data_IF_227688036737
#
_entry.id   IF_227688036737
#
_cell.length_a   1.000
_cell.length_b   1.000
_cell.length_c   1.000
_cell.angle_alpha   90.00
_cell.angle_beta   90.00
_cell.angle_gamma   90.00
#
_symmetry.space_group_name_H-M   'P 1'
#
loop_
_entity.id
_entity.type
_entity.pdbx_description
1 polymer ?
#
# COMPACT_ATOMS: atom_id res chain seq x y z
N UNK A 1 13.29 0.79 -28.56
CA UNK A 1 12.70 0.73 -27.38
C UNK A 1 12.30 -0.58 -26.90
N UNK A 2 11.96 -1.52 -27.17
CA UNK A 2 11.40 -2.88 -26.32
C UNK A 2 12.54 -3.77 -26.50
N UNK A 3 13.69 -3.47 -27.58
CA UNK A 3 15.21 -3.97 -27.15
C UNK A 3 16.03 -3.66 -25.90
N UNK A 4 15.50 -3.26 -25.19
CA UNK A 4 16.52 -2.29 -23.93
C UNK A 4 15.50 -2.05 -22.79
N UNK A 5 13.98 -2.01 -22.67
CA UNK A 5 13.53 -1.70 -21.28
C UNK A 5 12.24 -2.25 -21.38
N UNK A 6 11.84 -3.47 -20.55
CA UNK A 6 10.50 -4.17 -20.43
C UNK A 6 9.53 -3.63 -19.45
N UNK A 7 9.54 -1.90 -19.75
CA UNK A 7 8.08 -1.22 -18.57
C UNK A 7 7.16 -1.37 -19.80
N UNK A 8 5.81 -1.58 -18.82
CA UNK A 8 4.25 -1.58 -19.23
C UNK A 8 3.72 0.06 -20.41
N UNK A 9 3.46 -0.42 -21.48
CA UNK A 9 3.11 0.30 -22.47
C UNK A 9 1.84 0.67 -22.52
N UNK A 10 1.19 1.79 -21.95
CA UNK A 10 -0.79 1.81 -22.88
C UNK A 10 -0.21 3.44 -23.72
N UNK A 11 -0.76 2.61 -25.15
CA UNK A 11 -1.17 3.67 -26.25
C UNK A 11 -2.76 4.33 -25.95
N UNK A 12 -2.54 5.44 -25.86
CA UNK A 12 -3.68 6.35 -25.94
C UNK A 12 -3.92 6.97 -27.21
N UNK A 13 -5.12 7.21 -28.30
CA UNK A 13 -5.58 7.68 -29.48
C UNK A 13 -6.65 7.71 -29.37
N UNK A 14 -7.16 9.15 -30.75
CA UNK A 14 -8.40 9.12 -31.18
C UNK A 14 -8.74 8.49 -32.78
N UNK A 15 -7.68 7.27 -32.70
CA UNK A 15 -8.25 6.50 -34.07
C UNK A 15 -8.96 5.34 -33.22
N UNK A 16 -9.99 5.31 -33.84
CA UNK A 16 -11.01 4.03 -33.51
C UNK A 16 -10.99 2.88 -34.62
N UNK A 17 -10.35 2.91 -35.92
CA UNK A 17 -10.20 1.71 -36.29
C UNK A 17 -9.81 0.59 -35.68
N UNK A 18 -10.15 -0.92 -35.64
CA UNK A 18 -10.12 -1.73 -35.02
C UNK A 18 -8.39 -1.94 -35.74
N UNK A 19 -8.39 -1.81 -36.86
CA UNK A 19 -7.04 -2.12 -37.77
C UNK A 19 -5.50 -1.28 -36.96
N UNK A 20 -5.85 0.11 -36.27
CA UNK A 20 -5.20 0.83 -35.52
C UNK A 20 -4.65 0.43 -34.53
N UNK A 21 -6.07 -0.30 -33.47
CA UNK A 21 -5.76 -0.89 -32.01
C UNK A 21 -4.84 -1.89 -32.23
N UNK A 22 -5.16 -2.71 -33.49
CA UNK A 22 -4.37 -4.33 -33.73
C UNK A 22 -2.66 -3.94 -33.89
N UNK A 23 -2.28 -3.02 -34.71
CA UNK A 23 -1.40 -2.42 -34.81
C UNK A 23 -0.56 -1.76 -33.98
N UNK A 24 -1.26 -1.21 -33.08
CA UNK A 24 -0.89 -0.34 -31.71
C UNK A 24 0.30 -2.04 -30.69
N UNK A 25 -0.96 -2.63 -30.60
CA UNK A 25 -0.51 -3.78 -30.05
C UNK A 25 0.59 -4.53 -30.04
N UNK A 26 0.55 -4.63 -31.73
CA UNK A 26 1.42 -5.41 -32.22
C UNK A 26 3.10 -4.82 -32.68
N UNK A 27 3.05 -3.53 -32.41
CA UNK A 27 4.10 -2.87 -31.91
C UNK A 27 4.61 -2.72 -30.42
N UNK A 28 4.01 -3.40 -29.66
CA UNK A 28 4.73 -3.48 -28.32
C UNK A 28 4.00 -2.68 -27.32
N UNK A 29 2.73 -2.31 -27.50
CA UNK A 29 1.75 -1.69 -26.55
C UNK A 29 1.10 -2.86 -25.43
N UNK A 30 1.36 -2.97 -24.50
CA UNK A 30 0.58 -3.72 -23.39
C UNK A 30 -1.30 -3.23 -23.40
N UNK A 31 -1.45 -2.35 -23.57
CA UNK A 31 -2.98 -1.79 -23.76
C UNK A 31 -2.69 -0.84 -24.56
N UNK A 32 -3.91 -0.74 -25.50
CA UNK A 32 -4.41 0.54 -26.63
C UNK A 32 -5.85 1.01 -26.01
N UNK A 33 -6.34 2.45 -25.50
CA UNK A 33 -7.33 3.04 -25.15
C UNK A 33 -7.70 3.98 -26.37
N UNK A 34 -8.83 4.28 -26.29
CA UNK A 34 -9.43 4.71 -27.55
C UNK A 34 -10.02 6.29 -26.75
N UNK A 35 -10.10 7.16 -27.31
CA UNK A 35 -11.01 8.86 -26.86
C UNK A 35 -12.05 9.05 -27.09
N UNK A 36 -12.87 9.47 -26.30
CA UNK A 36 -13.23 9.32 -25.00
C UNK A 36 -12.93 8.21 -24.00
N UNK A 37 -11.80 8.99 -22.82
CA UNK A 37 -11.93 7.47 -22.07
C UNK A 37 -12.19 8.54 -20.58
N UNK A 38 -12.46 8.08 -19.56
CA UNK A 38 -12.27 8.68 -18.06
C UNK A 38 -11.35 8.37 -17.52
N UNK A 39 -10.82 9.62 -16.72
CA UNK A 39 -9.40 8.98 -16.03
C UNK A 39 -9.42 8.39 -15.51
N UNK A 40 -10.41 7.78 -14.46
CA UNK A 40 -10.75 6.31 -13.95
C UNK A 40 -10.39 5.43 -13.97
N UNK A 41 -10.89 5.39 -15.34
CA UNK A 41 -10.35 3.95 -16.62
C UNK A 41 -9.17 4.34 -16.76
N UNK A 42 -8.90 5.11 -17.07
CA UNK A 42 -7.03 5.32 -17.21
C UNK A 42 -6.08 4.86 -15.88
N UNK A 43 -6.36 5.38 -15.07
CA UNK A 43 -6.09 5.40 -13.57
C UNK A 43 -6.23 3.62 -13.50
N UNK A 44 -7.40 3.29 -13.52
CA UNK A 44 -7.44 1.75 -12.96
C UNK A 44 -6.42 0.84 -13.65
N UNK A 45 -6.26 0.78 -15.34
CA UNK A 45 -5.44 0.42 -16.09
C UNK A 45 -4.06 0.70 -15.90
N UNK A 46 -4.18 1.52 -15.84
CA UNK A 46 -2.50 2.15 -15.11
C UNK A 46 -1.94 1.44 -13.91
N UNK A 47 -2.62 1.33 -12.71
CA UNK A 47 -2.47 0.25 -11.59
C UNK A 47 -2.34 -1.36 -12.09
N UNK A 48 -3.36 -1.28 -12.70
CA UNK A 48 -3.44 -3.26 -13.12
C UNK A 48 -1.77 -3.39 -14.13
N UNK A 49 -1.06 -2.87 -14.85
CA UNK A 49 -0.08 -2.91 -15.88
C UNK A 49 1.19 -2.51 -14.73
N UNK A 50 1.05 -1.95 -13.55
CA UNK A 50 1.98 -1.53 -13.21
C UNK A 50 2.23 -3.12 -12.02
N UNK A 51 0.83 -3.21 -11.47
CA UNK A 51 0.94 -4.42 -10.39
C UNK A 51 1.43 -5.72 -11.17
N UNK A 52 1.09 -5.73 -12.49
CA UNK A 52 1.27 -6.81 -13.54
C UNK A 52 2.99 -6.83 -13.32
N UNK A 53 3.51 -5.95 -13.32
CA UNK A 53 5.02 -6.00 -14.34
C UNK A 53 5.91 -6.17 -13.38
N UNK A 54 5.46 -5.52 -11.61
CA UNK A 54 6.09 -5.85 -10.46
C UNK A 54 6.33 -7.30 -10.08
N UNK A 55 5.07 -7.94 -10.57
CA UNK A 55 4.48 -9.37 -10.44
C UNK A 55 5.85 -10.08 -11.16
N UNK A 56 5.86 -9.71 -12.48
CA UNK A 56 6.97 -10.04 -13.66
C UNK A 56 8.33 -10.37 -13.69
N UNK A 57 8.38 -9.21 -13.02
CA UNK A 57 10.14 -8.82 -12.77
C UNK A 57 10.70 -9.39 -11.36
N UNK A 58 10.34 -10.51 -11.27
CA UNK A 58 10.84 -11.45 -9.87
C UNK A 58 10.48 -10.98 -8.58
N UNK A 59 9.83 -9.72 -8.75
CA UNK A 59 9.08 -8.78 -7.22
C UNK A 59 8.08 -9.71 -7.01
N UNK A 60 8.68 -10.61 -6.94
CA UNK A 60 7.41 -11.70 -5.68
C UNK A 60 7.71 -10.87 -4.54
N UNK A 61 7.30 -9.77 -4.26
CA UNK A 61 6.95 -9.73 -3.05
C UNK A 61 6.45 -8.42 -2.76
N UNK A 62 5.02 -8.58 -2.56
CA UNK A 62 4.29 -8.28 -1.38
C UNK A 62 5.00 -8.65 -0.44
N UNK A 63 6.35 -7.96 0.10
CA UNK A 63 7.44 -7.70 1.22
C UNK A 63 6.77 -8.44 2.22
N UNK A 64 6.93 -10.05 2.20
CA UNK A 64 6.47 -11.00 3.31
C UNK A 64 7.67 -9.90 4.84
N UNK A 65 8.32 -9.18 4.20
CA UNK A 65 9.27 -8.58 5.09
C UNK A 65 9.05 -7.50 5.51
N UNK A 66 8.13 -6.09 5.99
CA UNK A 66 8.52 -4.95 5.97
C UNK A 66 9.58 -4.52 7.06
N UNK A 67 10.62 -3.81 6.47
CA UNK A 67 11.41 -3.40 7.38
C UNK A 67 12.29 -1.24 6.91
N UNK A 68 11.95 -1.40 8.61
CA UNK A 68 12.21 0.37 8.31
C UNK A 68 12.78 0.79 9.76
N UNK A 69 13.83 1.45 9.86
CA UNK A 69 14.73 1.82 10.95
C UNK A 69 14.81 0.62 12.01
N UNK A 70 15.24 -0.60 12.07
CA UNK A 70 15.20 -1.60 12.83
C UNK A 70 13.72 -2.18 13.09
N UNK A 71 12.89 -1.70 12.67
CA UNK A 71 11.61 -2.00 12.73
C UNK A 71 11.34 -2.95 11.57
N UNK A 72 11.40 -4.52 11.88
CA UNK A 72 10.95 -5.56 10.63
C UNK A 72 9.91 -6.30 10.99
N UNK A 73 8.21 -6.64 10.09
CA UNK A 73 7.49 -6.90 10.34
C UNK A 73 7.49 -8.02 9.39
N UNK A 74 7.35 -9.06 9.74
CA UNK A 74 7.59 -10.49 8.91
C UNK A 74 5.81 -10.59 8.93
N UNK A 75 5.09 -10.52 8.00
CA UNK A 75 3.81 -11.11 7.44
C UNK A 75 3.91 -11.93 7.51
N UNK A 76 4.54 -13.45 6.44
CA UNK A 76 3.63 -14.91 6.74
C UNK A 76 4.08 -15.80 8.28
N UNK A 77 5.01 -15.09 8.52
CA UNK A 77 5.19 -15.70 10.33
C UNK A 77 4.33 -14.63 11.05
N UNK A 78 3.76 -13.62 11.19
CA UNK A 78 3.12 -12.69 11.70
C UNK A 78 4.26 -12.42 12.91
N UNK A 79 5.67 -12.04 12.64
CA UNK A 79 6.63 -11.62 13.68
C UNK A 79 6.82 -10.50 13.15
N UNK A 80 7.16 -9.52 14.50
CA UNK A 80 7.64 -8.29 14.72
C UNK A 80 9.01 -7.94 15.37
N UNK A 81 9.81 -7.67 15.34
CA UNK A 81 10.99 -7.24 15.75
C UNK A 81 11.32 -5.65 15.73
N UNK A 82 12.37 -5.62 16.65
CA UNK A 82 12.60 -3.99 16.86
C UNK A 82 14.05 -4.01 16.96
N UNK A 83 15.01 -3.53 16.52
CA UNK A 83 16.95 -3.98 16.58
C UNK A 83 17.10 -5.35 16.74
N UNK A 84 16.00 -6.15 15.91
CA UNK A 84 16.34 -7.70 16.15
C UNK A 84 15.45 -8.58 17.51
N UNK A 85 14.51 -7.70 18.37
CA UNK A 85 14.31 -8.24 19.70
C UNK A 85 13.04 -8.57 19.05
N UNK A 86 12.60 -9.61 19.68
CA UNK A 86 10.90 -10.15 19.09
C UNK A 86 9.84 -8.71 19.40
N UNK A 87 8.91 -8.71 19.73
CA UNK A 87 7.85 -7.82 19.74
C UNK A 87 6.99 -8.09 20.03
N UNK A 88 5.90 -8.42 21.18
CA UNK A 88 4.67 -9.36 20.96
C UNK A 88 3.62 -8.45 21.05
N UNK A 89 2.81 -8.31 19.95
CA UNK A 89 1.52 -7.47 18.95
C UNK A 89 0.40 -8.85 19.58
N UNK A 90 -0.89 -7.93 20.36
CA UNK A 90 -1.97 -8.40 19.69
C UNK A 90 -2.57 -8.53 18.95
N UNK A 91 -3.44 -9.67 18.06
CA UNK A 91 -3.91 -9.27 16.89
C UNK A 91 -4.40 -8.17 16.13
N UNK A 92 -5.23 -7.27 16.92
CA UNK A 92 -5.89 -6.05 16.51
C UNK A 92 -4.14 -4.59 16.72
N UNK A 93 -3.34 -5.32 17.41
CA UNK A 93 -1.71 -4.38 17.39
C UNK A 93 -1.44 -4.33 15.94
N UNK A 94 -1.55 -5.89 15.63
CA UNK A 94 -0.25 -6.21 14.53
C UNK A 94 -1.42 -6.03 13.19
N UNK A 95 -2.63 -6.47 13.34
CA UNK A 95 -3.16 -5.64 12.04
C UNK A 95 -3.39 -4.61 11.81
N UNK A 96 -3.54 -3.42 12.99
CA UNK A 96 -3.11 -1.90 12.91
C UNK A 96 -1.63 -1.66 12.27
N UNK A 97 -0.44 -2.05 12.80
CA UNK A 97 0.70 -1.81 12.39
C UNK A 97 0.76 -2.52 10.91
N UNK A 98 0.27 -3.23 10.68
CA UNK A 98 0.52 -3.91 8.87
C UNK A 98 -0.25 -3.14 8.21
N UNK A 99 -1.39 -2.92 8.66
CA UNK A 99 -2.27 -1.67 7.50
C UNK A 99 -1.62 -0.49 7.45
N UNK A 100 -0.91 -0.10 8.27
CA UNK A 100 -0.39 1.87 8.36
C UNK A 100 0.82 1.53 7.75
N UNK A 101 1.76 0.91 8.04
CA UNK A 101 3.12 -0.11 7.34
C UNK A 101 2.92 -0.34 6.01
N UNK A 102 1.97 -0.94 5.19
CA UNK A 102 1.74 -1.19 4.30
C UNK A 102 1.36 -0.30 2.94
N UNK A 103 1.37 1.02 3.54
CA UNK A 103 0.51 2.29 3.27
C UNK A 103 1.42 3.46 3.73
N UNK A 104 2.95 3.32 3.36
CA UNK A 104 3.92 4.03 4.13
C UNK A 104 3.54 5.86 3.44
N UNK A 105 3.70 6.99 4.76
CA UNK A 105 3.70 8.49 4.22
C UNK A 105 2.15 8.45 4.03
N UNK A 106 1.05 7.66 3.93
CA UNK A 106 -0.44 7.80 3.81
C UNK A 106 -0.94 8.39 5.06
N UNK A 107 -1.61 9.42 5.42
CA UNK A 107 -2.51 9.76 6.70
C UNK A 107 -3.90 8.90 6.10
N UNK A 108 -3.96 7.80 7.32
CA UNK A 108 -5.55 7.28 7.91
C UNK A 108 -6.46 7.96 8.79
N UNK A 109 -7.56 8.21 8.82
CA UNK A 109 -8.80 8.80 9.78
C UNK A 109 -8.48 7.73 10.57
N UNK A 110 -9.30 8.14 11.91
CA UNK A 110 -9.36 7.23 12.35
C UNK A 110 -10.55 6.12 12.46
N UNK A 111 -11.51 6.70 11.47
CA UNK A 111 -12.51 5.98 11.01
C UNK A 111 -11.97 4.83 9.75
N UNK A 112 -10.60 5.08 9.00
CA UNK A 112 -10.28 4.73 8.11
C UNK A 112 -9.69 3.12 8.36
N UNK A 113 -9.07 3.30 9.58
CA UNK A 113 -8.20 2.66 10.29
C UNK A 113 -9.66 1.18 10.82
N UNK A 114 -10.31 1.92 11.80
CA UNK A 114 -11.42 1.27 12.17
C UNK A 114 -12.22 0.64 11.05
N UNK A 115 -12.57 0.84 10.05
CA UNK A 115 -13.15 0.50 8.88
C UNK A 115 -12.51 -0.86 8.34
N UNK A 116 -11.32 -0.38 8.79
CA UNK A 116 -10.34 -1.51 7.90
C UNK A 116 -10.16 -3.11 8.81
N UNK A 117 -9.99 -2.70 10.07
CA UNK A 117 -9.58 -3.55 10.72
C UNK A 117 -10.55 -4.12 11.35
N UNK A 118 -11.70 -3.81 11.92
CA UNK A 118 -12.45 -4.35 12.48
C UNK A 118 -14.64 -4.76 11.52
N UNK A 119 -14.11 -3.44 9.98
CA UNK A 119 -15.30 -4.10 9.15
C UNK A 119 -15.72 -2.88 9.36
N UNK A 120 -16.73 -2.67 8.41
CA UNK A 120 -17.78 -1.35 8.37
C UNK A 120 -18.80 -1.96 8.80
N UNK A 121 -19.68 -3.14 9.47
CA UNK A 121 -20.48 -3.33 9.98
C UNK A 121 -20.41 -3.69 11.93
N UNK A 122 -19.20 -3.33 12.09
CA UNK A 122 -19.50 -3.21 13.45
C UNK A 122 -19.30 -1.62 14.13
N UNK A 123 -20.23 -1.91 14.93
CA UNK A 123 -20.19 -0.59 15.72
C UNK A 123 -19.87 -0.25 17.01
N UNK A 124 -18.71 0.35 16.83
CA UNK A 124 -17.61 0.70 17.97
C UNK A 124 -17.01 2.26 18.08
N UNK A 125 -16.93 2.15 19.66
CA UNK A 125 -16.28 3.59 19.52
C UNK A 125 -14.48 3.76 18.68
N UNK A 126 -14.59 4.43 18.21
CA UNK A 126 -13.46 5.02 17.38
C UNK A 126 -12.12 5.21 18.19
N UNK A 127 -12.57 6.17 19.56
CA UNK A 127 -11.41 5.73 20.27
C UNK A 127 -10.70 4.69 20.70
N UNK A 128 -11.13 3.64 20.82
CA UNK A 128 -10.22 2.65 20.65
C UNK A 128 -9.21 2.42 19.91
N UNK A 129 -9.23 2.78 18.28
CA UNK A 129 -8.16 3.19 17.57
C UNK A 129 -7.20 3.93 18.52
N UNK A 130 -6.95 4.81 19.12
CA UNK A 130 -6.06 5.89 19.31
C UNK A 130 -5.77 4.97 20.55
N UNK A 131 -6.43 4.27 21.53
CA UNK A 131 -5.52 3.19 22.35
C UNK A 131 -4.88 2.16 21.67
N UNK A 132 -4.82 1.41 20.74
CA UNK A 132 -4.03 0.54 19.87
C UNK A 132 -3.04 1.39 19.42
N UNK A 133 -3.19 2.64 19.28
CA UNK A 133 -1.91 3.32 18.35
C UNK A 133 -0.87 4.10 20.13
N UNK A 134 -1.60 3.51 20.83
CA UNK A 134 -0.65 3.94 21.99
C UNK A 134 0.10 3.06 22.67
N UNK A 135 -0.66 1.76 22.27
CA UNK A 135 0.17 0.19 22.88
C UNK A 135 1.08 -0.06 21.74
N UNK A 136 0.62 0.03 20.69
CA UNK A 136 1.70 -0.24 19.51
C UNK A 136 2.86 0.72 19.68
N UNK A 137 2.55 2.18 20.36
CA UNK A 137 4.31 3.24 20.10
C UNK A 137 4.48 2.71 21.67
N UNK A 138 4.27 2.28 22.46
CA UNK A 138 5.32 1.97 23.53
C UNK A 138 5.76 0.50 23.45
N UNK A 139 5.48 -0.46 22.12
CA UNK A 139 5.96 -1.44 22.02
C UNK A 139 7.20 -1.41 21.22
N UNK A 140 7.29 -0.29 20.22
CA UNK A 140 8.11 0.36 19.05
C UNK A 140 8.82 1.21 18.93
N UNK A 141 8.37 1.83 19.91
CA UNK A 141 8.97 3.56 19.50
C UNK A 141 9.91 3.64 20.15
N UNK A 142 11.26 3.78 19.92
CA UNK A 142 12.13 4.36 21.32
C UNK A 142 11.59 5.50 22.51
N UNK A 143 10.65 6.49 21.88
CA UNK A 143 9.95 7.03 23.13
C UNK A 143 8.69 7.13 22.54
N UNK A 144 7.81 6.68 22.95
CA UNK A 144 6.16 6.74 22.17
C UNK A 144 5.48 8.16 22.59
N UNK A 145 6.11 9.08 23.02
CA UNK A 145 5.61 10.66 22.74
C UNK A 145 6.27 11.52 21.64
N UNK A 146 7.39 10.88 21.49
CA UNK A 146 8.21 11.65 19.94
C UNK A 146 8.16 10.19 19.17
N UNK A 147 7.56 9.98 18.53
CA UNK A 147 7.10 8.63 17.55
C UNK A 147 8.28 8.99 16.37
N UNK A 148 8.93 7.89 16.05
CA UNK A 148 9.37 7.64 14.82
C UNK A 148 8.83 6.71 13.63
N UNK A 149 8.00 6.11 13.90
CA UNK A 149 6.89 5.30 12.90
C UNK A 149 5.58 6.02 12.76
N UNK A 150 4.72 5.52 13.75
CA UNK A 150 3.69 6.61 13.65
C UNK A 150 3.59 7.66 14.36
N UNK A 151 3.57 8.49 13.02
CA UNK A 151 3.78 9.81 13.43
C UNK A 151 1.97 10.08 13.79
N UNK A 152 1.26 11.51 14.75
CA UNK A 152 -0.19 11.64 14.58
C UNK A 152 -0.07 12.65 13.81
N UNK A 153 -0.98 13.36 12.83
CA UNK A 153 -1.53 14.33 11.66
C UNK A 153 -2.74 14.65 12.68
N UNK A 154 -2.23 16.01 13.46
CA UNK A 154 -2.97 16.62 14.14
C UNK A 154 -4.24 17.22 13.61
N UNK A 155 -5.42 16.42 14.02
CA UNK A 155 -6.91 16.59 13.11
C UNK A 155 -7.16 15.82 12.42
N UNK A 156 -6.99 14.75 11.94
CA UNK A 156 -6.62 14.30 10.62
C UNK A 156 -6.78 12.54 11.26
N UNK A 157 -5.26 11.98 11.38
CA UNK A 157 -5.39 10.55 11.77
C UNK A 157 -3.72 10.65 11.90
N UNK A 158 -3.48 8.92 11.70
CA UNK A 158 -2.52 8.53 11.87
C UNK A 158 -1.82 8.22 10.24
N UNK A 159 -0.51 8.35 9.99
CA UNK A 159 0.89 7.61 9.02
C UNK A 159 1.60 7.14 9.98
N UNK A 160 2.24 6.04 8.91
CA UNK A 160 3.28 5.41 8.80
C UNK A 160 4.50 5.95 8.44
N UNK A 161 5.53 6.22 8.92
CA UNK A 161 7.00 7.55 8.48
C UNK A 161 8.09 6.53 7.89
N UNK A 162 8.37 6.32 6.84
CA UNK A 162 10.06 5.81 6.23
C UNK A 162 11.13 6.61 7.23
#
# INVERSE_FOLDING_TARGET
MRKKFEIPVIVVSARNEDIDKIRGLNFGADDYMTKPFSPAELAARIKSHISRYERLKGNNFSSEIIAVKGLEINRASHRVTVNGKEVKLTSKEYEILVFLASNPNIVFTKGNIFDSIWGSEFIGDLATVAVHIQKIRKKIEKDPQNPEFIETSWGTGYRFKL
#
